data_IF_141352022511
#
_entry.id   IF_141352022511
#
_cell.length_a   1.000
_cell.length_b   1.000
_cell.length_c   1.000
_cell.angle_alpha   90.00
_cell.angle_beta   90.00
_cell.angle_gamma   90.00
#
_symmetry.space_group_name_H-M   'P 1'
#
loop_
_entity.id
_entity.type
_entity.pdbx_description
1 polymer ?
#
# COMPACT_ATOMS: atom_id res chain seq x y z
N UNK A 1 -12.16 -3.30 6.87
CA UNK A 1 -12.65 -3.95 7.69
C UNK A 1 -13.66 -4.22 7.47
N UNK A 2 -14.36 -5.21 7.86
CA UNK A 2 -16.68 -5.58 7.53
C UNK A 2 -16.81 -6.60 8.78
N UNK A 3 -17.94 -6.53 8.89
CA UNK A 3 -18.62 -7.14 10.32
C UNK A 3 -17.77 -8.64 9.91
N UNK A 4 -18.00 -9.11 8.86
CA UNK A 4 -17.09 -10.53 8.52
C UNK A 4 -15.76 -10.62 8.67
N UNK A 5 -14.96 -10.25 8.86
CA UNK A 5 -13.81 -9.72 9.14
C UNK A 5 -13.68 -9.43 10.60
N UNK A 6 -14.36 -9.05 11.50
CA UNK A 6 -14.66 -8.60 12.98
C UNK A 6 -14.87 -10.10 13.40
N UNK A 7 -16.10 -10.48 12.92
CA UNK A 7 -16.56 -12.03 13.55
C UNK A 7 -15.06 -12.83 13.38
N UNK A 8 -14.27 -13.05 12.32
CA UNK A 8 -13.16 -13.77 11.76
C UNK A 8 -12.39 -13.62 12.94
N UNK A 9 -11.64 -12.68 12.79
CA UNK A 9 -10.67 -11.96 14.23
C UNK A 9 -11.25 -12.22 15.69
N UNK A 10 -12.57 -12.17 15.62
CA UNK A 10 -13.27 -12.59 17.15
C UNK A 10 -12.78 -14.23 17.49
N UNK A 11 -13.49 -15.39 16.20
CA UNK A 11 -13.37 -16.88 16.21
C UNK A 11 -12.14 -17.12 16.36
N UNK A 12 -11.00 -15.90 15.46
CA UNK A 12 -9.53 -16.91 15.45
C UNK A 12 -8.66 -17.26 17.19
N UNK A 13 -9.36 -15.63 17.69
CA UNK A 13 -8.60 -15.38 19.62
C UNK A 13 -9.70 -16.41 20.20
N UNK A 14 -10.66 -17.21 19.42
CA UNK A 14 -11.67 -18.07 20.53
C UNK A 14 -12.40 -17.39 21.26
N UNK A 15 -12.65 -16.24 20.76
CA UNK A 15 -13.40 -15.28 22.09
C UNK A 15 -15.35 -15.20 21.50
N UNK A 16 -16.01 -15.56 22.70
CA UNK A 16 -17.64 -15.19 22.86
C UNK A 16 -17.50 -13.65 22.68
N UNK A 17 -18.78 -13.61 21.73
CA UNK A 17 -19.34 -12.08 21.28
C UNK A 17 -19.40 -11.46 22.53
N UNK A 18 -19.37 -11.80 23.77
CA UNK A 18 -19.29 -10.97 25.61
C UNK A 18 -18.12 -11.08 25.33
N UNK A 19 -17.11 -11.58 25.86
CA UNK A 19 -15.54 -11.10 25.99
C UNK A 19 -15.03 -9.96 24.91
N UNK A 20 -16.19 -9.93 23.99
CA UNK A 20 -15.55 -9.36 22.44
C UNK A 20 -15.94 -7.90 22.73
N UNK A 21 -17.25 -7.90 22.86
CA UNK A 21 -17.88 -6.62 23.38
C UNK A 21 -17.10 -5.69 24.52
N UNK A 22 -17.19 -6.68 25.71
CA UNK A 22 -16.44 -5.99 26.79
C UNK A 22 -14.79 -6.00 26.27
N UNK A 23 -14.13 -5.84 25.30
CA UNK A 23 -12.48 -5.68 25.40
C UNK A 23 -12.75 -4.66 24.13
N UNK A 24 -13.72 -4.14 22.73
CA UNK A 24 -13.95 -3.11 22.43
C UNK A 24 -15.15 -2.08 23.12
N UNK A 25 -15.21 -2.70 24.34
CA UNK A 25 -16.15 -0.96 25.42
C UNK A 25 -17.33 -1.15 24.75
N UNK A 26 -18.18 -1.64 23.76
CA UNK A 26 -19.40 -2.15 23.23
C UNK A 26 -20.38 -2.90 24.05
N UNK A 27 -21.41 -3.08 23.69
CA UNK A 27 -22.94 -4.27 24.31
C UNK A 27 -22.60 -5.46 23.64
N UNK A 28 -22.86 -6.23 24.19
CA UNK A 28 -22.83 -7.71 22.65
C UNK A 28 -24.30 -7.81 21.93
N UNK A 29 -25.38 -6.77 22.30
CA UNK A 29 -26.36 -6.85 21.07
C UNK A 29 -25.48 -5.85 20.03
N UNK A 30 -25.07 -4.72 20.32
CA UNK A 30 -24.01 -3.63 19.56
C UNK A 30 -23.29 -4.70 18.44
N UNK A 31 -22.73 -5.30 18.89
CA UNK A 31 -21.47 -6.35 18.58
C UNK A 31 -21.78 -7.35 17.46
N UNK A 32 -23.03 -7.73 17.76
CA UNK A 32 -23.72 -8.79 17.06
C UNK A 32 -24.53 -7.91 15.70
N UNK A 33 -25.14 -6.47 15.91
CA UNK A 33 -24.99 -5.67 14.55
C UNK A 33 -24.21 -5.48 14.13
N UNK A 34 -23.04 -5.03 14.40
CA UNK A 34 -21.52 -5.09 13.77
C UNK A 34 -21.13 -6.39 12.41
N UNK A 35 -21.34 -7.40 13.64
CA UNK A 35 -20.55 -8.59 12.85
C UNK A 35 -21.44 -8.70 11.87
N UNK A 36 -23.25 -8.77 11.71
CA UNK A 36 -24.32 -8.83 10.76
C UNK A 36 -24.45 -7.89 9.75
N UNK A 37 -23.21 -6.70 9.85
CA UNK A 37 -23.33 -6.10 8.78
C UNK A 37 -24.71 -4.88 9.25
N UNK A 38 -25.33 -5.54 9.86
CA UNK A 38 -26.53 -4.34 10.30
C UNK A 38 -26.27 -2.83 10.97
N UNK A 39 -24.68 -2.49 11.10
CA UNK A 39 -24.38 -1.31 11.10
C UNK A 39 -23.26 -1.59 10.53
N UNK A 40 -22.31 0.01 10.28
CA UNK A 40 -21.05 0.23 9.69
C UNK A 40 -20.46 0.61 10.93
N UNK A 41 -19.08 -0.03 10.65
CA UNK A 41 -17.95 0.72 11.68
C UNK A 41 -17.50 1.35 11.62
N UNK A 42 -17.61 2.28 12.74
CA UNK A 42 -16.59 3.75 12.07
C UNK A 42 -15.19 3.34 12.74
N UNK A 43 -14.32 4.30 11.56
CA UNK A 43 -12.85 4.57 12.21
C UNK A 43 -12.39 4.06 12.96
N UNK A 44 -12.75 4.94 14.45
CA UNK A 44 -11.86 5.03 15.80
C UNK A 44 -12.57 3.18 16.10
N UNK A 45 -13.49 2.68 15.81
CA UNK A 45 -14.09 1.09 16.31
C UNK A 45 -12.83 0.54 15.89
N UNK A 46 -12.73 0.54 14.38
CA UNK A 46 -11.87 -0.15 13.39
C UNK A 46 -10.61 -0.17 13.99
N UNK A 47 -9.94 1.15 14.35
CA UNK A 47 -8.83 1.47 15.02
C UNK A 47 -8.30 0.78 16.22
N UNK A 48 -9.93 0.38 17.17
CA UNK A 48 -9.48 -0.25 18.31
C UNK A 48 -9.87 -2.04 17.71
N UNK A 49 -10.45 -2.14 17.27
CA UNK A 49 -10.63 -3.35 16.90
C UNK A 49 -8.80 -3.97 16.60
N UNK A 50 -8.31 -3.13 15.65
CA UNK A 50 -6.59 -4.11 15.07
C UNK A 50 -5.98 -3.95 16.05
N UNK A 51 -5.99 -3.15 17.37
CA UNK A 51 -5.17 -3.21 18.43
C UNK A 51 -6.01 -4.38 19.20
N UNK A 52 -7.20 -4.77 19.98
CA UNK A 52 -7.30 -6.08 20.35
C UNK A 52 -7.31 -6.63 20.16
N UNK A 53 -7.15 -7.12 18.19
CA UNK A 53 -7.24 -8.15 17.91
C UNK A 53 -5.71 -8.46 17.21
N UNK A 54 -5.14 -7.70 16.98
CA UNK A 54 -3.55 -7.62 16.71
C UNK A 54 -3.84 -7.74 15.33
N UNK A 55 -4.32 -6.90 14.59
CA UNK A 55 -4.62 -6.84 12.96
C UNK A 55 -3.54 -6.30 11.95
N UNK A 56 -3.36 -6.33 10.96
CA UNK A 56 -2.52 -5.60 10.29
C UNK A 56 -3.30 -4.79 10.10
N UNK A 57 -2.59 -3.28 9.42
CA UNK A 57 -3.01 -1.98 9.08
C UNK A 57 -3.49 -2.54 7.68
N UNK A 58 -3.69 -3.54 6.81
CA UNK A 58 -4.25 -3.81 5.32
C UNK A 58 -5.84 -4.12 6.26
N UNK A 59 -6.13 -3.89 7.00
CA UNK A 59 -7.47 -4.40 7.57
C UNK A 59 -8.15 -2.71 7.90
N UNK A 60 -7.68 -2.02 7.60
CA UNK A 60 -8.08 -0.86 7.77
C UNK A 60 -9.29 -0.38 6.55
N UNK A 61 -10.24 0.56 6.51
CA UNK A 61 -10.92 1.04 5.62
C UNK A 61 -10.01 1.39 4.61
N UNK A 62 -10.56 1.10 3.16
CA UNK A 62 -9.99 1.73 2.11
C UNK A 62 -10.92 3.19 1.72
N UNK A 63 -10.39 4.26 1.43
CA UNK A 63 -11.47 5.32 0.45
C UNK A 63 -12.55 4.12 -0.39
N UNK A 64 -13.71 5.28 -0.57
CA UNK A 64 -14.73 4.70 -1.13
C UNK A 64 -14.10 5.02 -2.62
N UNK A 65 -14.51 4.69 -3.62
CA UNK A 65 -14.74 5.08 -5.11
C UNK A 65 -15.04 6.46 -5.08
N UNK A 66 -16.67 6.55 -4.49
CA UNK A 66 -16.95 7.99 -4.14
C UNK A 66 -16.25 9.10 -3.79
N UNK A 67 -15.31 9.04 -3.67
CA UNK A 67 -14.13 9.95 -2.34
C UNK A 67 -13.26 10.48 -3.87
N UNK A 68 -13.54 9.68 -4.71
CA UNK A 68 -11.98 10.35 -5.41
C UNK A 68 -11.86 11.52 -6.09
N UNK A 69 -12.82 12.65 -5.76
CA UNK A 69 -12.69 13.97 -5.86
C UNK A 69 -10.87 14.08 -5.05
N UNK A 70 -10.25 15.05 -5.46
CA UNK A 70 -9.10 15.52 -4.66
C UNK A 70 -9.60 16.02 -3.62
N UNK A 71 -9.82 15.05 -2.44
CA UNK A 71 -9.60 16.15 -1.09
C UNK A 71 -8.93 17.73 -0.93
N UNK A 72 -9.39 18.80 -0.80
CA UNK A 72 -8.22 20.02 -1.03
C UNK A 72 -7.02 19.74 -0.51
N UNK A 73 -6.05 19.90 -0.75
CA UNK A 73 -4.68 19.69 -0.50
C UNK A 73 -4.02 19.99 0.61
N UNK A 74 -4.42 19.25 1.78
CA UNK A 74 -3.55 19.16 2.42
C UNK A 74 -2.19 18.40 2.21
N UNK A 75 -0.99 18.91 2.54
CA UNK A 75 -0.36 18.34 2.05
C UNK A 75 0.06 17.21 2.79
N UNK A 76 -0.11 15.96 1.53
CA UNK A 76 0.21 15.05 2.23
C UNK A 76 1.29 14.35 3.14
N UNK A 77 1.75 14.24 4.64
CA UNK A 77 3.00 13.51 4.77
C UNK A 77 3.24 12.27 4.71
N UNK A 78 3.67 11.65 3.34
CA UNK A 78 3.90 9.95 3.37
C UNK A 78 5.22 9.51 3.99
N UNK A 79 5.96 10.46 4.59
CA UNK A 79 7.25 10.36 5.40
C UNK A 79 6.49 9.76 6.27
N UNK A 80 5.99 10.26 7.39
CA UNK A 80 4.99 10.18 8.51
C UNK A 80 3.83 8.71 8.20
N UNK A 81 3.60 8.63 6.90
CA UNK A 81 2.61 7.37 6.85
C UNK A 81 3.76 6.32 6.65
N UNK A 82 4.69 6.26 5.99
CA UNK A 82 5.01 4.98 6.00
C UNK A 82 5.99 5.24 7.16
N UNK A 83 6.73 5.90 8.04
CA UNK A 83 6.88 5.20 9.35
C UNK A 83 6.19 4.65 10.18
N UNK A 84 4.60 5.27 10.25
CA UNK A 84 3.60 4.60 11.14
C UNK A 84 3.44 2.83 10.46
N UNK A 85 3.81 2.63 9.42
CA UNK A 85 4.17 1.34 8.97
C UNK A 85 5.28 0.86 8.74
N UNK A 86 5.88 1.11 9.37
CA UNK A 86 7.20 0.65 9.66
C UNK A 86 8.44 0.30 8.69
N UNK A 87 8.39 1.50 7.86
CA UNK A 87 9.72 1.68 6.80
C UNK A 87 10.23 2.02 7.91
N UNK A 88 11.92 1.06 7.98
CA UNK A 88 13.17 0.69 7.97
C UNK A 88 13.68 2.63 7.48
N UNK A 89 13.74 3.27 6.27
CA UNK A 89 14.24 4.16 6.44
C UNK A 89 13.58 5.25 7.00
N UNK A 90 12.63 5.10 7.90
CA UNK A 90 12.17 6.41 8.64
C UNK A 90 12.05 5.85 10.40
N UNK A 91 12.70 4.68 10.73
CA UNK A 91 12.29 4.27 11.70
C UNK A 91 12.67 5.31 13.29
N UNK A 92 13.35 6.31 12.47
CA UNK A 92 13.49 7.44 13.62
C UNK A 92 12.68 8.32 14.03
N UNK A 93 11.49 8.85 12.99
CA UNK A 93 10.36 9.25 13.47
C UNK A 93 9.10 8.45 14.23
N UNK A 94 8.53 8.98 15.26
CA UNK A 94 7.46 8.58 16.09
C UNK A 94 5.90 8.79 15.48
N UNK A 95 5.61 8.39 14.70
CA UNK A 95 4.21 8.19 14.30
C UNK A 95 3.47 7.30 14.52
N UNK A 96 2.02 7.31 15.00
CA UNK A 96 0.94 6.69 15.46
C UNK A 96 -0.23 6.32 14.83
N UNK A 97 -0.37 7.47 13.97
CA UNK A 97 -1.26 6.84 12.92
C UNK A 97 -1.21 6.01 11.67
N UNK A 98 -1.58 5.14 11.82
CA UNK A 98 -1.69 3.86 10.71
C UNK A 98 -2.46 4.13 9.84
N UNK A 99 -2.44 4.06 8.59
CA UNK A 99 -3.48 4.33 7.24
C UNK A 99 -3.37 3.05 6.68
N UNK A 100 -4.54 2.44 5.57
CA UNK A 100 -4.70 1.27 4.54
C UNK A 100 -2.80 1.44 4.02
N UNK A 101 -2.05 0.77 3.76
CA UNK A 101 -0.79 0.67 2.98
C UNK A 101 -1.41 0.56 1.49
N UNK A 102 -2.07 -0.16 0.87
CA UNK A 102 -2.78 0.34 -0.50
C UNK A 102 -3.28 1.71 -0.30
N UNK A 103 -4.07 2.41 0.49
CA UNK A 103 -4.28 4.04 0.27
C UNK A 103 -2.87 4.69 -0.09
N UNK A 104 -2.12 4.58 1.12
CA UNK A 104 -0.66 5.22 1.13
C UNK A 104 -0.27 4.68 -0.52
N UNK A 105 -0.35 3.66 -0.89
CA UNK A 105 0.63 3.47 -1.36
C UNK A 105 0.24 4.17 -2.94
N UNK A 106 -1.08 3.88 -3.18
CA UNK A 106 -2.26 4.47 -4.64
C UNK A 106 -2.25 6.40 -4.54
N UNK A 107 -1.97 6.74 -3.04
CA UNK A 107 -2.20 8.24 -2.80
C UNK A 107 -0.46 8.75 -3.48
N UNK A 108 0.71 8.08 -2.95
CA UNK A 108 1.70 8.17 -3.13
C UNK A 108 2.23 8.42 -4.62
N UNK A 109 1.44 7.23 -5.29
CA UNK A 109 1.78 6.93 -6.98
C UNK A 109 1.48 8.11 -7.43
N UNK A 110 0.39 8.50 -7.45
CA UNK A 110 -0.74 9.65 -7.89
C UNK A 110 0.61 11.28 -7.42
N UNK A 111 0.99 11.61 -6.64
CA UNK A 111 1.82 12.57 -6.47
C UNK A 111 2.64 12.56 -7.71
N UNK A 112 2.81 14.18 -8.36
CA UNK A 112 4.14 14.36 -9.09
C UNK A 112 5.43 14.25 -8.75
N UNK A 113 5.84 14.60 -7.95
CA UNK A 113 7.00 15.02 -6.94
C UNK A 113 7.20 14.46 -5.28
N UNK A 114 7.53 13.30 -5.39
CA UNK A 114 7.97 12.83 -4.51
C UNK A 114 9.03 13.02 -3.49
N UNK A 115 9.88 12.96 -2.53
CA UNK A 115 10.82 12.92 -2.07
C UNK A 115 11.81 11.22 -2.31
N UNK A 116 12.85 11.24 -2.83
CA UNK A 116 13.49 10.03 -3.05
C UNK A 116 13.39 9.21 -2.27
N UNK A 117 13.37 9.19 -0.91
CA UNK A 117 13.35 8.26 -0.09
C UNK A 117 12.02 7.98 0.43
N UNK A 118 11.05 8.65 -0.19
CA UNK A 118 9.34 8.45 0.12
C UNK A 118 9.75 7.02 -1.01
N UNK A 119 9.80 8.05 -2.56
CA UNK A 119 9.77 6.73 -3.54
C UNK A 119 10.66 5.08 -3.76
N UNK A 120 11.45 4.85 -2.44
CA UNK A 120 12.24 3.96 -2.41
C UNK A 120 11.60 3.43 -1.27
N UNK A 121 10.69 4.15 -0.37
CA UNK A 121 9.65 3.29 0.35
C UNK A 121 8.39 2.70 -0.25
N UNK A 122 8.15 2.53 -1.70
CA UNK A 122 7.11 2.33 -2.14
C UNK A 122 7.02 1.32 -2.44
N UNK A 123 8.18 0.16 -3.07
CA UNK A 123 8.61 -0.76 -2.86
C UNK A 123 8.69 -1.98 -2.70
N UNK A 124 9.35 -1.12 -0.90
CA UNK A 124 8.92 -1.72 0.57
C UNK A 124 7.60 -2.18 0.92
N UNK A 125 7.02 -1.09 0.60
CA UNK A 125 5.19 -1.29 0.98
C UNK A 125 5.03 -2.47 0.08
N UNK A 126 4.98 -2.45 -0.74
CA UNK A 126 4.14 -3.31 -1.42
C UNK A 126 5.11 -4.94 -1.17
N UNK A 127 6.04 -4.91 -0.52
CA UNK A 127 6.97 -5.91 -0.23
C UNK A 127 6.08 -6.65 1.31
N UNK A 128 6.35 -5.44 1.97
CA UNK A 128 5.87 -5.39 3.71
C UNK A 128 4.55 -6.05 3.69
N UNK A 129 3.53 -5.63 2.80
CA UNK A 129 2.49 -5.65 2.64
C UNK A 129 1.49 -6.55 1.99
N UNK A 130 2.21 -7.90 1.16
CA UNK A 130 1.80 -8.79 0.02
C UNK A 130 0.37 -8.90 0.20
N UNK A 131 -0.39 -9.14 1.44
CA UNK A 131 -1.78 -9.24 1.44
C UNK A 131 -2.50 -7.87 1.42
N UNK A 132 -2.45 -6.84 0.45
CA UNK A 132 -2.97 -5.63 0.03
C UNK A 132 -4.25 -5.97 -0.19
N UNK A 133 -5.40 -5.40 -0.41
CA UNK A 133 -6.30 -5.58 -1.30
C UNK A 133 -6.02 -4.69 -3.18
N UNK A 134 -5.07 -5.93 -3.55
CA UNK A 134 -4.68 -5.75 -5.26
C UNK A 134 -5.79 -5.38 -5.91
N UNK A 135 -7.38 -6.08 -5.86
CA UNK A 135 -8.02 -5.57 -7.13
C UNK A 135 -8.42 -4.33 -7.13
N UNK A 136 -8.65 -3.71 -5.74
CA UNK A 136 -9.28 -2.25 -5.24
C UNK A 136 -7.67 -1.60 -5.66
N UNK A 137 -6.55 -1.46 -5.22
CA UNK A 137 -5.36 -0.94 -5.74
C UNK A 137 -5.03 -1.40 -7.23
N UNK A 138 -4.96 -2.45 -7.91
CA UNK A 138 -5.09 -1.93 -9.46
C UNK A 138 -6.14 -1.43 -10.35
N UNK A 139 -7.81 -1.60 -9.74
CA UNK A 139 -8.68 -0.91 -10.34
C UNK A 139 -8.54 0.35 -10.34
N UNK A 140 -7.83 1.26 -9.02
CA UNK A 140 -7.67 2.60 -9.08
C UNK A 140 -6.48 3.25 -9.37
N UNK A 141 -5.19 2.30 -9.90
CA UNK A 141 -4.32 2.77 -10.50
C UNK A 141 -4.68 3.01 -11.75
N UNK A 142 -5.24 2.14 -12.23
CA UNK A 142 -6.30 1.82 -13.96
C UNK A 142 -6.70 3.50 -14.16
N UNK A 143 -7.56 3.43 -13.05
CA UNK A 143 -8.53 4.73 -13.50
C UNK A 143 -7.72 5.80 -13.70
N UNK A 144 -6.50 6.10 -12.98
CA UNK A 144 -5.81 7.11 -12.67
C UNK A 144 -4.75 7.09 -13.48
N UNK A 145 -4.57 5.97 -14.35
CA UNK A 145 -3.28 6.06 -15.00
C UNK A 145 -2.10 5.82 -14.42
N UNK A 146 -1.91 5.25 -13.20
CA UNK A 146 -0.67 4.93 -12.35
C UNK A 146 -0.33 3.45 -12.46
N UNK A 147 -0.74 2.60 -13.44
CA UNK A 147 -0.28 0.99 -13.67
C UNK A 147 0.45 1.27 -13.80
N UNK A 148 1.12 1.55 -14.79
CA UNK A 148 2.94 1.52 -15.03
C UNK A 148 3.28 1.80 -13.56
N UNK A 149 3.65 2.75 -12.96
CA UNK A 149 4.02 2.57 -11.54
C UNK A 149 3.91 2.40 -10.44
N UNK A 150 2.74 1.70 -10.16
CA UNK A 150 2.43 0.55 -9.68
C UNK A 150 3.12 -1.08 -9.98
N UNK A 151 3.08 -1.04 -11.18
CA UNK A 151 3.92 -2.16 -11.98
C UNK A 151 5.45 -2.42 -11.95
N UNK A 152 6.13 -1.28 -11.63
CA UNK A 152 7.30 -0.95 -11.16
C UNK A 152 7.54 -1.47 -10.00
N UNK A 153 6.85 -0.56 -9.01
CA UNK A 153 6.78 -0.64 -7.58
C UNK A 153 6.86 -2.35 -7.23
N UNK A 154 5.57 -3.04 -7.95
CA UNK A 154 5.68 -4.17 -7.75
C UNK A 154 6.77 -5.21 -8.07
N UNK A 155 7.37 -5.04 -9.17
CA UNK A 155 8.44 -5.70 -9.91
C UNK A 155 9.62 -5.21 -9.29
N UNK A 156 9.88 -4.26 -8.63
CA UNK A 156 11.54 -3.91 -7.86
C UNK A 156 10.85 -4.77 -6.21
N UNK A 157 9.76 -4.61 -5.75
CA UNK A 157 9.57 -5.14 -4.80
C UNK A 157 9.98 -7.35 -4.71
N UNK A 158 9.45 -7.23 -6.02
CA UNK A 158 9.40 -8.90 -6.24
C UNK A 158 11.01 -9.49 -6.74
N UNK A 159 11.63 -8.71 -7.23
CA UNK A 159 13.00 -8.42 -7.49
C UNK A 159 13.81 -9.07 -5.74
N UNK A 160 13.57 -7.78 -5.07
CA UNK A 160 13.78 -7.91 -3.58
C UNK A 160 13.70 -8.71 -2.66
N UNK A 161 12.48 -9.67 -3.32
CA UNK A 161 11.57 -11.22 -2.50
C UNK A 161 12.90 -12.22 -2.77
N UNK A 162 13.10 -12.31 -4.44
CA UNK A 162 13.62 -13.65 -5.62
C UNK A 162 15.14 -13.05 -4.75
N UNK A 163 15.55 -12.11 -4.70
CA UNK A 163 17.18 -11.64 -4.33
C UNK A 163 17.32 -12.47 -2.52
N UNK A 164 16.03 -12.42 -1.86
CA UNK A 164 16.31 -12.60 -0.31
C UNK A 164 15.81 -14.54 -0.32
N UNK A 165 15.54 -15.03 -1.40
CA UNK A 165 15.10 -16.39 -1.53
C UNK A 165 13.67 -16.75 -0.98
N UNK A 166 12.69 -14.91 -0.65
CA UNK A 166 11.63 -15.34 -0.21
C UNK A 166 10.41 -15.48 -1.19
N UNK A 167 10.36 -16.72 -1.53
CA UNK A 167 9.70 -17.28 -2.61
C UNK A 167 7.93 -17.31 -2.17
N UNK A 168 7.82 -17.31 -0.98
CA UNK A 168 6.40 -16.64 -0.91
C UNK A 168 5.98 -15.49 -0.66
N UNK A 169 6.47 -14.43 -0.82
CA UNK A 169 6.20 -13.03 -1.08
C UNK A 169 6.35 -12.90 -2.34
N UNK A 170 7.35 -13.42 -3.54
CA UNK A 170 7.54 -13.31 -4.83
C UNK A 170 5.98 -13.95 -5.40
N UNK A 171 5.70 -15.78 -4.98
CA UNK A 171 4.78 -15.75 -5.81
C UNK A 171 3.25 -15.24 -5.19
N UNK A 172 2.95 -14.21 -3.80
CA UNK A 172 1.91 -13.96 -4.00
C UNK A 172 1.84 -12.79 -4.55
N UNK A 173 2.77 -11.91 -5.26
CA UNK A 173 3.47 -10.60 -5.99
C UNK A 173 2.77 -10.62 -7.64
N UNK A 174 3.54 -12.20 -7.74
CA UNK A 174 2.90 -12.76 -9.39
C UNK A 174 1.54 -12.18 -10.44
N UNK A 175 0.52 -12.93 -9.26
CA UNK A 175 -1.15 -12.59 -10.11
C UNK A 175 -1.01 -10.83 -9.96
N UNK A 176 -0.73 -10.13 -9.20
CA UNK A 176 -0.74 -8.55 -9.38
C UNK A 176 -0.22 -8.55 -10.85
N UNK A 177 1.00 -8.51 -11.25
CA UNK A 177 2.22 -8.13 -12.31
C UNK A 177 1.52 -8.45 -13.34
N UNK A 178 0.69 -9.61 -13.48
CA UNK A 178 -0.09 -10.07 -14.55
C UNK A 178 -1.32 -9.27 -15.19
N UNK A 179 -1.95 -9.01 -13.98
CA UNK A 179 -2.89 -7.69 -14.33
C UNK A 179 -2.23 -6.82 -14.49
N UNK A 180 -1.37 -6.22 -13.77
CA UNK A 180 -0.28 -4.98 -14.54
C UNK A 180 0.18 -5.08 -15.80
N UNK A 181 0.55 -6.22 -16.39
CA UNK A 181 0.87 -6.39 -17.58
C UNK A 181 0.22 -6.39 -18.80
N UNK A 182 -0.96 -6.40 -18.71
CA UNK A 182 -2.23 -6.80 -19.67
C UNK A 182 -2.44 -5.05 -19.70
N UNK A 183 -2.62 -4.74 -19.07
CA UNK A 183 -2.64 -2.73 -18.41
C UNK A 183 -2.02 -2.15 -19.08
N UNK A 184 -0.65 -2.54 -19.14
CA UNK A 184 0.16 -1.54 -19.19
C UNK A 184 0.26 -0.67 -20.04
N UNK A 185 0.38 0.62 -19.77
CA UNK A 185 0.76 2.03 -20.65
C UNK A 185 1.82 2.60 -21.86
N UNK A 186 1.22 2.18 -22.95
CA UNK A 186 2.33 2.83 -23.61
C UNK A 186 3.36 4.20 -23.29
N UNK A 187 2.40 4.77 -22.76
CA UNK A 187 2.80 6.12 -22.65
C UNK A 187 3.93 6.37 -21.89
N UNK A 188 5.33 6.97 -22.08
CA UNK A 188 6.02 7.47 -20.93
C UNK A 188 5.44 8.37 -19.87
N UNK A 189 6.84 7.88 -18.53
CA UNK A 189 6.08 8.16 -17.62
C UNK A 189 7.44 8.22 -16.78
N UNK A 190 7.42 9.37 -15.41
CA UNK A 190 8.36 9.04 -14.43
C UNK A 190 7.45 8.41 -12.99
N UNK A 191 9.01 7.59 -12.35
CA UNK A 191 8.31 7.31 -11.02
C UNK A 191 8.19 8.79 -10.05
N UNK A 192 6.87 9.36 -9.82
CA UNK A 192 6.76 10.58 -9.07
C UNK A 192 7.83 11.42 -8.95
N UNK A 193 8.40 11.66 -10.23
CA UNK A 193 9.45 12.96 -10.23
C UNK A 193 8.92 13.66 -11.87
N UNK A 194 7.66 14.50 -11.62
CA UNK A 194 7.19 15.39 -12.89
C UNK A 194 8.02 16.11 -13.56
N UNK A 195 8.93 16.88 -12.14
CA UNK A 195 9.38 18.30 -12.10
C UNK A 195 11.21 17.75 -13.60
N UNK A 196 11.39 16.60 -13.68
CA UNK A 196 12.66 16.44 -14.42
C UNK A 196 12.50 17.58 -15.38
N UNK A 197 13.91 18.15 -15.72
CA UNK A 197 14.34 18.51 -16.83
C UNK A 197 14.80 17.70 -18.37
N UNK A 198 14.49 18.67 -19.47
CA UNK A 198 14.48 17.25 -20.80
C UNK A 198 16.07 16.86 -20.81
N UNK A 199 16.91 17.99 -20.03
CA UNK A 199 18.41 17.02 -20.29
C UNK A 199 17.90 15.96 -19.52
N UNK A 200 17.68 15.92 -17.99
CA UNK A 200 17.42 14.70 -17.34
C UNK A 200 16.69 13.33 -17.94
N UNK A 201 15.49 13.89 -18.55
CA UNK A 201 14.75 12.57 -18.95
C UNK A 201 15.62 12.15 -20.24
N UNK A 202 16.28 12.70 -21.11
CA UNK A 202 17.19 12.52 -22.13
C UNK A 202 18.06 11.17 -21.72
N UNK A 203 19.09 12.04 -20.63
CA UNK A 203 19.69 11.16 -20.06
C UNK A 203 19.14 9.83 -19.49
N UNK A 204 18.20 9.79 -18.60
CA UNK A 204 17.15 8.36 -18.13
C UNK A 204 16.91 7.98 -19.52
N UNK A 205 16.33 8.49 -20.55
CA UNK A 205 16.03 7.04 -21.31
C UNK A 205 17.30 6.16 -22.21
N UNK A 206 17.89 6.83 -21.55
CA UNK A 206 19.65 6.00 -22.05
C UNK A 206 20.14 5.00 -21.20
N UNK A 207 19.86 5.64 -19.82
CA UNK A 207 20.46 4.66 -18.71
C UNK A 207 19.62 4.48 -17.49
N UNK A 208 18.43 4.22 -17.76
CA UNK A 208 17.24 3.72 -17.12
C UNK A 208 17.52 2.29 -17.36
N UNK A 209 16.82 1.34 -15.97
CA UNK A 209 16.88 -0.32 -15.58
C UNK A 209 16.15 -0.95 -16.84
N UNK A 210 16.41 -2.03 -17.02
CA UNK A 210 15.67 -2.58 -17.52
C UNK A 210 14.03 -3.09 -17.61
N UNK A 211 13.70 -2.79 -16.08
CA UNK A 211 12.60 -2.73 -15.49
C UNK A 211 11.66 -1.71 -15.68
N UNK A 212 12.74 -0.64 -15.40
CA UNK A 212 11.86 0.74 -15.88
C UNK A 212 11.40 0.85 -17.14
N UNK A 213 12.48 0.85 -18.08
CA UNK A 213 12.25 0.94 -19.55
C UNK A 213 11.07 -0.04 -19.93
N UNK A 214 10.75 -1.49 -19.04
CA UNK A 214 9.80 -2.72 -19.58
C UNK A 214 8.61 -1.84 -19.12
N UNK A 215 8.34 -0.73 -18.33
CA UNK A 215 7.24 0.46 -17.18
C UNK A 215 6.95 1.25 -18.32
N UNK A 216 7.93 1.70 -18.72
CA UNK A 216 7.86 2.94 -19.55
C UNK A 216 8.14 3.87 -18.67
N UNK A 217 8.66 4.20 -17.51
CA UNK A 217 9.51 4.91 -17.08
C UNK A 217 10.94 5.33 -16.61
N UNK A 218 10.46 6.89 -16.25
CA UNK A 218 11.99 7.67 -16.21
C UNK A 218 12.26 7.34 -15.27
N UNK A 219 13.21 6.46 -14.76
CA UNK A 219 13.98 6.66 -12.96
C UNK A 219 15.40 5.33 -13.46
N UNK A 220 16.17 6.06 -12.45
CA UNK A 220 17.23 5.26 -12.11
C UNK A 220 16.86 3.85 -11.63
N UNK A 221 15.97 4.01 -10.30
CA UNK A 221 16.03 3.19 -9.50
C UNK A 221 16.06 1.84 -9.30
N UNK A 222 16.80 0.71 -9.22
CA UNK A 222 16.66 -0.33 -8.93
C UNK A 222 16.57 -0.78 -8.05
N UNK A 223 15.92 -2.51 -7.44
CA UNK A 223 15.87 -3.30 -6.59
C UNK A 223 17.18 -3.38 -5.77
N UNK A 224 18.14 -3.39 -6.45
CA UNK A 224 20.13 -4.03 -5.80
C UNK A 224 20.23 -2.49 -4.54
N UNK A 225 19.70 -1.26 -5.44
CA UNK A 225 19.95 -0.02 -4.63
C UNK A 225 19.15 0.36 -3.21
N UNK A 226 18.13 -0.42 -3.41
CA UNK A 226 17.64 -0.02 -2.08
C UNK A 226 18.09 -1.19 -0.44
N UNK A 227 17.62 0.19 0.50
CA UNK A 227 18.70 -0.05 1.85
C UNK A 227 18.17 -1.12 2.37
N UNK A 228 16.86 -1.40 2.09
CA UNK A 228 16.20 -2.93 2.21
C UNK A 228 16.29 -4.04 2.05
N UNK A 229 16.77 -4.04 0.86
CA UNK A 229 17.33 -5.30 -0.09
C UNK A 229 18.32 -5.88 0.21
N UNK A 230 19.66 -4.91 0.57
CA UNK A 230 20.73 -5.82 1.47
C UNK A 230 20.19 -6.84 2.71
N UNK A 231 21.40 -8.00 2.78
CA UNK A 231 21.07 -8.81 3.16
C UNK A 231 20.89 -8.53 4.72
#
# INVERSE_FOLDING_TARGET
MDGTTLREARQHKNWTQQQTARALGVTQAYLSMLEKGRRTLSESFVRKALKVFDLPPTALPLPSEASAAPAPSRKRDFTADLAALGYPGFAHLRTKVQKNPAGVLLDALNEPNLDGRVAEGLPWLTLAYVDMDWDWLVRNAKVRNRQNRLGFAVSLATEVAESKNDRGRARKLRPCLQVLERARLAREDTFCHDSMTQAERKWLREHRSPVAAHWNLLTDMKGEHLAYASP
#
